data_IF_818175989491
#
_entry.id   IF_818175989491
#
_cell.length_a   1.000
_cell.length_b   1.000
_cell.length_c   1.000
_cell.angle_alpha   90.00
_cell.angle_beta   90.00
_cell.angle_gamma   90.00
#
_symmetry.space_group_name_H-M   'P 1'
#
loop_
_entity.id
_entity.type
_entity.pdbx_description
1 polymer ?
#
# COMPACT_ATOMS: atom_id res chain seq x y z
N UNK A 1 -4.87 7.57 -16.36
CA UNK A 1 -4.75 6.26 -15.65
C UNK A 1 -4.06 6.12 -14.69
N UNK A 2 -3.46 5.43 -14.16
CA UNK A 2 -2.68 4.87 -12.65
C UNK A 2 -1.17 5.15 -12.77
N UNK A 3 -0.93 4.67 -14.41
CA UNK A 3 0.32 4.73 -15.26
C UNK A 3 0.95 6.10 -15.03
N UNK A 4 -0.05 7.57 -15.31
CA UNK A 4 0.11 8.73 -16.11
C UNK A 4 0.91 8.99 -14.26
N UNK A 5 0.48 9.30 -13.30
CA UNK A 5 0.99 9.37 -11.96
C UNK A 5 2.13 9.19 -11.09
N UNK A 6 2.41 7.86 -12.07
CA UNK A 6 3.79 6.89 -11.54
C UNK A 6 4.81 7.60 -12.12
N UNK A 7 5.92 7.87 -11.68
CA UNK A 7 7.39 7.91 -11.88
C UNK A 7 8.05 6.66 -13.04
N UNK A 8 8.34 6.91 -14.21
CA UNK A 8 8.37 5.31 -14.56
C UNK A 8 9.64 4.60 -13.93
N UNK A 9 10.73 5.51 -13.10
CA UNK A 9 10.92 4.39 -12.00
C UNK A 9 10.82 3.64 -10.97
N UNK A 10 9.43 3.72 -10.61
CA UNK A 10 8.93 4.10 -8.71
C UNK A 10 8.98 2.50 -8.77
N UNK A 11 9.12 2.40 -7.43
CA UNK A 11 9.39 1.25 -6.64
C UNK A 11 8.39 1.27 -5.84
N UNK A 12 7.76 -0.13 -5.95
CA UNK A 12 6.60 -0.71 -4.93
C UNK A 12 7.48 -1.56 -3.73
N UNK A 13 7.69 -1.80 -2.48
CA UNK A 13 8.15 -2.35 -1.65
C UNK A 13 6.87 -2.91 -0.48
N UNK A 14 6.93 -3.81 -0.36
CA UNK A 14 5.81 -4.58 0.37
C UNK A 14 6.28 -5.75 2.12
N UNK A 15 6.11 -5.19 2.90
CA UNK A 15 6.62 -5.79 4.40
C UNK A 15 5.17 -6.96 4.30
N UNK A 16 5.25 -8.23 4.70
CA UNK A 16 4.31 -9.23 4.82
C UNK A 16 4.84 -9.58 6.06
N UNK A 17 5.75 -8.98 6.86
CA UNK A 17 6.72 -10.02 7.41
C UNK A 17 7.28 -11.42 7.21
N UNK A 18 8.05 -11.99 7.98
CA UNK A 18 8.56 -12.86 7.95
C UNK A 18 8.35 -14.24 7.60
N UNK A 19 6.59 -14.53 7.48
CA UNK A 19 6.13 -15.52 6.81
C UNK A 19 5.79 -15.55 5.06
N UNK A 20 6.47 -16.77 4.87
CA UNK A 20 6.34 -17.12 3.37
C UNK A 20 5.18 -15.96 2.67
N UNK A 21 5.40 -14.81 1.35
CA UNK A 21 4.36 -14.75 1.06
C UNK A 21 4.51 -14.79 -0.73
N UNK A 22 3.14 -15.09 -1.18
CA UNK A 22 2.77 -15.26 -2.46
C UNK A 22 2.52 -14.06 -3.17
N UNK A 23 3.01 -12.70 -3.02
CA UNK A 23 3.08 -11.73 -3.77
C UNK A 23 4.26 -11.42 -3.77
N UNK A 24 5.05 -11.01 -4.55
CA UNK A 24 6.52 -9.77 -4.68
C UNK A 24 6.86 -9.17 -3.52
N UNK A 25 7.98 -8.91 -2.82
CA UNK A 25 8.71 -7.83 -1.94
C UNK A 25 8.43 -6.33 -2.46
N UNK A 26 9.30 -6.75 -3.55
CA UNK A 26 9.83 -5.63 -4.37
C UNK A 26 9.20 -5.61 -5.40
N UNK A 27 8.74 -4.28 -6.25
CA UNK A 27 8.23 -4.34 -7.92
C UNK A 27 8.90 -3.61 -8.69
N UNK A 28 9.19 -3.19 -9.69
CA UNK A 28 10.27 -1.85 -10.18
C UNK A 28 9.40 -1.40 -11.73
N UNK A 29 9.38 -0.33 -11.70
CA UNK A 29 8.68 0.53 -13.29
C UNK A 29 7.19 0.15 -12.81
N UNK A 30 6.54 1.28 -13.81
CA UNK A 30 5.67 2.07 -13.24
C UNK A 30 3.95 1.19 -14.10
N UNK A 31 4.60 0.02 -15.08
CA UNK A 31 3.58 -1.03 -15.53
C UNK A 31 3.53 -2.06 -14.45
N UNK A 32 4.72 -2.34 -14.34
CA UNK A 32 4.50 -3.48 -13.09
C UNK A 32 3.74 -2.87 -11.84
N UNK A 33 4.32 -1.73 -11.55
CA UNK A 33 3.68 -1.66 -9.59
C UNK A 33 1.89 -1.20 -10.26
N UNK A 34 1.66 -1.05 -11.63
CA UNK A 34 0.01 -0.37 -11.73
C UNK A 34 -0.41 -1.79 -11.97
N UNK A 35 0.27 -2.80 -12.26
CA UNK A 35 -0.53 -4.25 -12.31
C UNK A 35 -0.81 -4.67 -11.07
N UNK A 36 0.06 -4.74 -10.43
CA UNK A 36 -0.08 -5.10 -8.99
C UNK A 36 -1.20 -4.41 -7.79
N UNK A 37 -1.26 -2.96 -8.44
CA UNK A 37 -2.16 -1.90 -7.96
C UNK A 37 -3.46 -2.72 -8.69
N UNK A 38 -3.83 -2.59 -9.96
CA UNK A 38 -5.28 -3.62 -10.07
C UNK A 38 -5.61 -4.80 -9.80
N UNK A 39 -4.38 -5.50 -9.37
CA UNK A 39 -4.45 -7.04 -9.15
C UNK A 39 -5.33 -7.32 -7.63
N UNK A 40 -4.55 -6.51 -6.89
CA UNK A 40 -5.08 -6.09 -5.30
C UNK A 40 -6.51 -5.50 -5.37
N UNK A 41 -6.35 -4.26 -6.28
CA UNK A 41 -8.40 -3.82 -6.27
C UNK A 41 -9.06 -4.57 -6.75
N UNK A 42 -8.81 -5.67 -7.65
CA UNK A 42 -9.97 -7.16 -7.81
C UNK A 42 -10.14 -7.40 -6.97
N UNK A 43 -9.03 -8.58 -6.19
CA UNK A 43 -8.57 -8.92 -5.13
C UNK A 43 -9.11 -8.40 -3.78
N UNK A 44 -10.05 -7.01 -3.62
CA UNK A 44 -10.12 -6.68 -2.54
C UNK A 44 -11.28 -6.83 -1.98
N UNK A 45 -12.44 -7.74 -2.21
CA UNK A 45 -13.15 -8.33 -2.71
C UNK A 45 -14.48 -7.02 -1.98
N UNK A 46 -15.67 -7.57 -1.03
CA UNK A 46 -16.99 -6.39 -0.40
C UNK A 46 -16.08 -6.41 1.06
N UNK A 47 -15.35 -7.02 1.67
CA UNK A 47 -14.72 -6.84 3.06
C UNK A 47 -13.95 -6.03 3.48
N UNK A 48 -12.92 -5.46 2.27
CA UNK A 48 -12.07 -4.70 2.32
C UNK A 48 -12.63 -3.02 2.11
N UNK A 49 -11.96 -2.57 3.50
CA UNK A 49 -12.38 -0.82 3.41
C UNK A 49 -11.23 0.35 3.53
N UNK A 50 -10.74 0.78 2.29
CA UNK A 50 -9.39 2.09 2.57
C UNK A 50 -10.05 3.00 3.12
N UNK A 51 -8.90 3.87 3.49
CA UNK A 51 -9.42 5.06 4.22
C UNK A 51 -7.88 5.91 3.98
N UNK A 52 -7.76 7.34 3.23
CA UNK A 52 -7.02 8.23 3.00
C UNK A 52 -6.03 8.53 4.82
N UNK A 53 -5.14 8.35 5.13
CA UNK A 53 -4.20 8.84 6.44
C UNK A 53 -3.27 9.39 5.54
N UNK A 54 -2.64 9.82 7.09
CA UNK A 54 -1.12 10.35 6.85
C UNK A 54 0.37 9.26 7.89
N UNK A 55 0.50 8.91 6.82
CA UNK A 55 1.34 7.72 7.37
C UNK A 55 2.78 8.70 7.58
N UNK A 56 3.19 8.83 9.15
CA UNK A 56 4.22 9.30 9.19
C UNK A 56 4.62 10.50 8.57
N UNK A 57 3.57 11.32 8.45
CA UNK A 57 3.21 12.79 7.64
C UNK A 57 3.47 12.79 6.27
N UNK A 58 3.59 11.68 5.59
CA UNK A 58 3.40 11.35 4.17
C UNK A 58 1.85 10.75 3.54
N UNK A 59 1.21 10.94 2.73
CA UNK A 59 0.42 10.34 1.76
C UNK A 59 0.15 9.20 1.91
N UNK A 60 -1.23 8.46 1.99
CA UNK A 60 -1.29 6.97 2.91
C UNK A 60 -2.46 6.45 2.38
N UNK A 61 -2.79 5.14 2.95
CA UNK A 61 -3.91 4.57 2.75
C UNK A 61 -3.90 3.74 3.96
N UNK A 62 -4.74 3.31 4.88
CA UNK A 62 -4.78 2.18 5.24
C UNK A 62 -6.66 1.84 5.28
N UNK A 63 -6.12 -0.40 4.93
CA UNK A 63 -6.93 -0.62 4.67
C UNK A 63 -7.73 -1.56 5.71
N UNK A 64 -9.16 -1.99 6.11
CA UNK A 64 -9.25 -2.54 6.83
C UNK A 64 -10.11 -3.47 6.77
N UNK A 65 -10.20 -4.99 7.09
CA UNK A 65 -10.81 -6.02 6.85
C UNK A 65 -11.15 -6.58 7.91
N UNK A 66 -12.79 -6.55 8.30
CA UNK A 66 -13.71 -7.58 8.90
C UNK A 66 -13.47 -6.34 10.22
N UNK A 67 -13.34 -4.95 10.24
CA UNK A 67 -12.65 -3.82 11.24
C UNK A 67 -11.37 -3.85 12.05
N UNK A 68 -10.34 -4.93 11.07
CA UNK A 68 -9.25 -4.68 11.56
C UNK A 68 -8.33 -4.49 10.59
N UNK A 69 -7.27 -3.96 11.16
CA UNK A 69 -6.23 -2.99 10.17
C UNK A 69 -5.33 -4.09 9.22
N UNK A 70 -5.72 -4.57 7.64
CA UNK A 70 -4.73 -5.35 7.04
C UNK A 70 -3.50 -5.04 5.96
N UNK A 71 -3.71 -3.70 5.67
CA UNK A 71 -2.43 -2.97 5.49
C UNK A 71 -2.33 -1.89 5.49
N UNK A 72 -0.85 -0.72 5.61
CA UNK A 72 -0.97 0.38 5.25
C UNK A 72 -0.29 0.94 3.99
N UNK A 73 -0.41 1.55 3.29
CA UNK A 73 0.07 2.03 2.31
C UNK A 73 0.79 3.41 2.43
N UNK A 74 1.63 3.65 1.76
CA UNK A 74 2.33 5.05 2.12
C UNK A 74 3.55 5.40 0.79
N UNK A 75 3.03 6.89 0.31
CA UNK A 75 3.05 6.97 -1.18
C UNK A 75 4.41 7.95 -0.89
N UNK A 76 5.76 8.19 -1.52
CA UNK A 76 6.42 8.64 -1.82
C UNK A 76 6.27 9.77 -3.16
N UNK A 77 6.31 11.02 -3.19
CA UNK A 77 5.70 12.06 -4.26
C UNK A 77 7.05 13.07 -4.37
N UNK A 78 7.30 12.96 -5.67
CA UNK A 78 8.31 13.95 -5.88
C UNK A 78 8.20 14.26 -7.41
N UNK A 79 8.10 16.06 -7.28
CA UNK A 79 8.06 16.54 -8.50
C UNK A 79 6.70 15.81 -9.07
N UNK A 80 5.09 15.71 -8.55
CA UNK A 80 4.00 15.68 -8.47
C UNK A 80 3.97 14.15 -9.40
N UNK A 81 4.70 12.73 -9.46
CA UNK A 81 5.00 11.69 -9.10
C UNK A 81 4.96 11.27 -8.09
N UNK A 82 4.26 9.68 -8.17
CA UNK A 82 4.42 8.88 -7.08
C UNK A 82 6.24 8.19 -7.65
N UNK A 83 6.83 8.22 -6.22
CA UNK A 83 8.31 7.82 -6.64
C UNK A 83 8.63 6.49 -6.04
N UNK A 84 7.76 6.60 -4.80
CA UNK A 84 7.36 4.88 -4.21
C UNK A 84 6.24 4.50 -3.81
N UNK A 85 6.08 3.03 -3.39
CA UNK A 85 4.67 2.94 -2.87
C UNK A 85 5.56 1.60 -1.59
N UNK A 86 5.36 1.78 -0.55
CA UNK A 86 5.97 1.45 0.73
C UNK A 86 4.36 0.46 1.29
N UNK A 87 4.43 -0.24 1.63
CA UNK A 87 3.22 -1.08 1.78
C UNK A 87 3.44 -2.34 3.40
N UNK A 88 2.70 -2.12 4.28
CA UNK A 88 3.29 -2.42 5.55
C UNK A 88 1.46 -3.50 5.55
N UNK A 89 1.99 -5.08 5.50
CA UNK A 89 1.23 -6.02 5.71
C UNK A 89 1.36 -7.26 6.74
N UNK A 90 2.59 -7.11 7.47
CA UNK A 90 2.76 -7.69 8.33
C UNK A 90 1.65 -7.74 9.87
N UNK A 91 0.91 -8.22 9.58
CA UNK A 91 -0.08 -8.54 10.70
C UNK A 91 0.52 -8.20 12.15
N UNK A 92 1.83 -8.68 12.95
CA UNK A 92 2.31 -8.32 13.74
C UNK A 92 3.17 -7.05 14.10
N UNK A 93 3.30 -6.04 13.09
CA UNK A 93 3.68 -4.97 12.81
C UNK A 93 2.50 -3.86 12.92
N UNK A 94 1.46 -4.00 12.69
CA UNK A 94 -0.02 -3.89 12.06
C UNK A 94 -0.98 -3.71 13.40
N UNK A 95 -0.59 -4.73 14.26
CA UNK A 95 -1.39 -4.41 15.94
C UNK A 95 -0.98 -3.56 16.38
N UNK A 96 0.51 -3.45 16.57
CA UNK A 96 1.10 -2.00 17.37
C UNK A 96 0.82 -1.02 16.61
N UNK A 97 0.49 -0.26 15.19
CA UNK A 97 -0.06 0.47 15.26
C UNK A 97 -1.60 1.16 16.02
N UNK A 98 -1.25 2.30 16.56
CA UNK A 98 -2.67 3.14 17.11
C UNK A 98 -2.97 3.54 15.94
N UNK A 99 -4.11 3.04 15.32
CA UNK A 99 -4.79 3.97 14.23
C UNK A 99 -6.50 4.34 14.56
N UNK A 100 -6.48 4.98 15.89
CA UNK A 100 -7.61 5.27 16.54
C UNK A 100 -8.14 6.75 15.72
N UNK A 101 -7.05 7.34 14.88
CA UNK A 101 -7.15 8.81 14.52
C UNK A 101 -8.12 8.59 13.04
N UNK A 102 -8.65 7.64 12.63
CA UNK A 102 -8.46 7.59 11.18
C UNK A 102 -10.13 7.81 10.80
N UNK A 103 -10.63 8.64 11.73
CA UNK A 103 -11.91 9.11 11.24
C UNK A 103 -12.44 9.90 9.57
#
# INVERSE_FOLDING_TARGET
>A
GLIAVLDPDVVLRADYGPAPARAPREVHGAAAVADQALTFSRLSGTDLRSRPALVNGAVGVVSFREGRPFSVLAFTVTDGRIVAVDILADPGRLSGLDLADLD
#
